data_IF_186893959878
#
_entry.id   IF_186893959878
#
_cell.length_a   1.000
_cell.length_b   1.000
_cell.length_c   1.000
_cell.angle_alpha   90.00
_cell.angle_beta   90.00
_cell.angle_gamma   90.00
#
_symmetry.space_group_name_H-M   'P 1'
#
loop_
_entity.id
_entity.type
_entity.pdbx_description
1 polymer ?
#
# COMPACT_ATOMS: atom_id res chain seq x y z
N UNK A 1 60.07 28.49 -21.50
CA UNK A 1 59.42 27.09 -21.96
C UNK A 1 58.00 27.09 -20.25
N UNK A 2 57.01 27.54 -20.28
CA UNK A 2 56.05 26.73 -19.49
C UNK A 2 54.30 27.06 -20.21
N UNK A 3 54.55 25.60 -21.04
CA UNK A 3 53.27 25.49 -21.41
C UNK A 3 52.62 23.78 -20.95
N UNK A 4 53.44 23.36 -20.55
CA UNK A 4 53.32 21.79 -20.38
C UNK A 4 52.29 21.58 -19.09
N UNK A 5 52.25 22.68 -18.18
CA UNK A 5 51.56 22.49 -17.06
C UNK A 5 50.13 22.61 -16.96
N UNK A 6 49.89 23.64 -18.28
CA UNK A 6 48.33 23.91 -17.96
C UNK A 6 47.60 22.84 -18.16
N UNK A 7 47.86 21.79 -19.04
CA UNK A 7 47.34 21.00 -20.62
C UNK A 7 46.83 19.83 -19.18
N UNK A 8 47.69 18.92 -18.13
CA UNK A 8 47.65 18.45 -17.06
C UNK A 8 46.61 18.96 -16.40
N UNK A 9 46.64 19.65 -16.14
CA UNK A 9 45.57 20.52 -15.45
C UNK A 9 43.96 20.50 -15.72
N UNK A 10 43.87 20.90 -16.69
CA UNK A 10 42.86 20.89 -17.52
C UNK A 10 42.27 19.08 -17.81
N UNK A 11 42.49 18.23 -18.05
CA UNK A 11 42.87 16.90 -18.51
C UNK A 11 42.31 16.40 -16.71
N UNK A 12 42.62 16.36 -15.91
CA UNK A 12 42.25 16.32 -14.54
C UNK A 12 41.06 16.46 -14.58
N UNK A 13 40.49 17.90 -14.43
CA UNK A 13 39.36 18.54 -13.65
C UNK A 13 38.28 17.97 -15.24
N UNK A 14 38.55 17.47 -15.96
CA UNK A 14 37.58 17.31 -17.47
C UNK A 14 37.20 15.85 -16.83
N UNK A 15 37.97 14.71 -16.23
CA UNK A 15 37.85 13.50 -16.06
C UNK A 15 37.11 13.54 -15.26
N UNK A 16 37.62 14.24 -13.73
CA UNK A 16 36.47 14.57 -12.71
C UNK A 16 35.41 14.71 -12.51
N UNK A 17 34.70 16.11 -13.57
CA UNK A 17 33.50 16.50 -14.17
C UNK A 17 32.90 14.88 -14.80
N UNK A 18 33.54 14.46 -15.79
CA UNK A 18 32.63 13.24 -16.45
C UNK A 18 32.32 12.22 -15.24
N UNK A 19 33.55 11.64 -14.48
CA UNK A 19 32.72 10.47 -13.43
C UNK A 19 31.76 11.13 -12.50
N UNK A 20 31.97 12.27 -12.11
CA UNK A 20 30.63 13.06 -11.20
C UNK A 20 28.92 12.76 -11.69
N UNK A 21 29.40 13.44 -13.25
CA UNK A 21 28.04 13.13 -14.16
C UNK A 21 27.59 11.76 -14.29
N UNK A 22 28.52 11.41 -14.41
CA UNK A 22 27.92 9.68 -14.35
C UNK A 22 27.65 8.34 -13.27
N UNK A 23 28.27 9.43 -11.82
CA UNK A 23 27.84 8.58 -10.65
C UNK A 23 26.06 9.76 -10.41
N UNK A 24 26.09 11.04 -10.70
CA UNK A 24 24.90 11.33 -10.78
C UNK A 24 23.85 10.76 -11.15
N UNK A 25 24.04 10.62 -12.70
CA UNK A 25 23.38 9.78 -13.45
C UNK A 25 22.84 7.98 -13.42
N UNK A 26 23.43 7.57 -12.74
CA UNK A 26 23.28 6.15 -11.89
C UNK A 26 22.44 6.28 -10.61
N UNK A 27 22.89 7.21 -9.82
CA UNK A 27 22.03 7.27 -8.88
C UNK A 27 20.72 8.14 -8.57
N UNK A 28 20.21 9.36 -9.91
CA UNK A 28 19.03 9.49 -10.79
C UNK A 28 18.37 8.31 -10.85
N UNK A 29 19.13 7.57 -11.93
CA UNK A 29 18.02 6.40 -12.52
C UNK A 29 18.08 4.79 -11.52
N UNK A 30 18.65 4.80 -10.55
CA UNK A 30 18.39 4.13 -9.38
C UNK A 30 16.95 4.58 -8.10
N UNK A 31 17.52 6.11 -8.16
CA UNK A 31 16.45 6.86 -7.34
C UNK A 31 14.94 6.57 -8.21
N UNK A 32 14.89 6.55 -9.71
CA UNK A 32 13.92 6.30 -10.15
C UNK A 32 13.30 5.13 -10.43
N UNK A 33 13.96 3.96 -10.45
CA UNK A 33 13.46 2.65 -10.66
C UNK A 33 13.20 2.40 -8.79
N UNK A 34 13.65 3.00 -7.59
CA UNK A 34 13.11 2.34 -6.76
C UNK A 34 12.30 3.73 -6.19
N UNK A 35 11.69 4.22 -6.69
CA UNK A 35 10.68 5.10 -6.65
C UNK A 35 9.13 3.95 -7.41
N UNK A 36 9.77 3.70 -8.61
CA UNK A 36 8.72 3.18 -9.16
C UNK A 36 8.23 1.36 -8.41
N UNK A 37 9.16 1.34 -8.40
CA UNK A 37 9.48 -0.60 -7.70
C UNK A 37 8.67 -0.42 -6.20
N UNK A 38 8.75 0.60 -5.61
CA UNK A 38 7.93 1.12 -4.69
C UNK A 38 6.68 0.98 -4.68
N UNK A 39 6.09 2.26 -5.64
CA UNK A 39 4.62 2.38 -6.06
C UNK A 39 3.85 1.08 -6.91
N UNK A 40 4.63 0.25 -7.57
CA UNK A 40 4.32 -0.60 -8.04
C UNK A 40 3.98 -1.88 -7.04
N UNK A 41 5.16 -2.27 -6.15
CA UNK A 41 4.66 -2.79 -4.81
C UNK A 41 3.71 -2.77 -3.50
N UNK A 42 3.58 -1.39 -3.50
CA UNK A 42 2.32 -0.86 -2.69
C UNK A 42 0.95 -1.09 -3.37
N UNK A 43 1.02 -1.17 -4.81
CA UNK A 43 -0.46 -0.99 -5.73
C UNK A 43 -0.58 -2.31 -5.78
N UNK A 44 0.17 -3.71 -5.68
CA UNK A 44 0.53 -4.83 -6.27
C UNK A 44 -0.64 -5.72 -4.69
N UNK A 45 0.03 -4.91 -2.96
CA UNK A 45 0.09 -5.26 -2.02
C UNK A 45 -1.75 -5.14 -1.85
N UNK A 46 -1.59 -4.27 -2.66
CA UNK A 46 -3.39 -3.67 -2.47
C UNK A 46 -4.53 -3.92 -3.04
N UNK A 47 -4.12 -4.49 -4.30
CA UNK A 47 -5.23 -4.84 -5.31
C UNK A 47 -4.68 -6.36 -5.87
N UNK A 48 -3.76 -6.91 -5.73
CA UNK A 48 -3.62 -8.18 -5.99
C UNK A 48 -4.54 -9.25 -5.14
N UNK A 49 -4.48 -8.94 -3.45
CA UNK A 49 -5.91 -9.88 -3.18
C UNK A 49 -7.02 -9.94 -3.52
N UNK A 50 -7.65 -8.66 -4.43
CA UNK A 50 -9.30 -8.99 -4.98
C UNK A 50 -8.91 -9.65 -5.96
N UNK A 51 -7.72 -10.19 -7.05
CA UNK A 51 -8.33 -10.86 -8.33
C UNK A 51 -8.17 -12.38 -7.67
N UNK A 52 -7.33 -12.72 -6.42
CA UNK A 52 -7.98 -14.14 -5.93
C UNK A 52 -9.17 -13.80 -5.35
N UNK A 53 -10.60 -12.89 -5.59
CA UNK A 53 -11.47 -13.34 -4.10
C UNK A 53 -11.21 -12.63 -2.77
N UNK A 54 -10.05 -11.87 -2.44
CA UNK A 54 -9.61 -11.22 -0.99
C UNK A 54 -10.24 -10.19 -1.40
N UNK A 55 -10.41 -8.94 -0.18
CA UNK A 55 -10.95 -7.45 -0.20
C UNK A 55 -9.76 -7.48 1.22
N UNK A 56 -9.61 -6.46 0.69
CA UNK A 56 -8.39 -5.61 1.77
C UNK A 56 -9.17 -4.66 2.32
N UNK A 57 -8.87 -4.70 3.62
CA UNK A 57 -9.69 -3.56 4.48
C UNK A 57 -8.85 -2.88 5.13
N UNK A 58 -8.95 -1.27 5.63
CA UNK A 58 -7.83 -0.61 7.00
C UNK A 58 -8.97 -0.40 7.95
N UNK A 59 -8.35 -0.83 8.94
CA UNK A 59 -8.57 -0.61 10.35
C UNK A 59 -8.73 0.04 11.01
N UNK A 60 -10.42 1.44 11.36
CA UNK A 60 -9.87 2.65 11.37
C UNK A 60 -10.67 2.79 12.97
N UNK A 61 -10.77 1.59 13.17
CA UNK A 61 -11.18 1.91 15.13
C UNK A 61 -10.09 0.94 15.95
N UNK A 62 -10.68 1.37 17.38
CA UNK A 62 -9.78 0.28 18.12
C UNK A 62 -10.50 -0.75 18.76
N UNK A 63 -11.54 -1.02 18.32
CA UNK A 63 -12.36 -2.24 18.55
C UNK A 63 -12.07 -3.38 18.93
N UNK A 64 -10.68 -3.78 17.74
CA UNK A 64 -10.25 -4.71 17.84
C UNK A 64 -9.09 -5.05 18.75
N UNK A 65 -8.44 -3.96 19.13
CA UNK A 65 -7.17 -4.02 19.92
C UNK A 65 -7.12 -5.17 21.24
N UNK A 66 -6.33 -5.61 21.85
CA UNK A 66 -4.82 -5.28 20.63
C UNK A 66 -4.93 -6.57 19.67
N UNK A 67 -5.56 -7.26 19.28
CA UNK A 67 -5.49 -8.57 18.20
C UNK A 67 -5.55 -7.43 16.74
N UNK A 68 -6.30 -7.07 16.43
CA UNK A 68 -6.05 -5.42 14.91
C UNK A 68 -5.97 -4.07 15.79
N UNK A 69 -4.41 -3.30 15.73
CA UNK A 69 -4.29 -2.33 15.88
C UNK A 69 -4.75 -1.52 14.80
N UNK A 70 -5.53 0.14 15.08
CA UNK A 70 -5.85 0.75 14.12
C UNK A 70 -4.91 1.43 13.16
N UNK A 71 -5.48 2.00 11.98
CA UNK A 71 -3.82 1.45 10.96
C UNK A 71 -3.76 0.41 10.02
N UNK A 72 -4.17 -0.90 10.79
CA UNK A 72 -3.56 -2.09 10.00
C UNK A 72 -4.48 -2.08 8.68
N UNK A 73 -4.20 -2.81 7.56
CA UNK A 73 -4.72 -3.50 6.69
C UNK A 73 -4.96 -5.27 7.03
N UNK A 74 -6.40 -5.23 6.87
CA UNK A 74 -6.78 -6.71 6.59
C UNK A 74 -7.05 -7.44 5.80
N UNK A 75 -6.83 -8.57 5.39
CA UNK A 75 -7.06 -9.33 4.29
C UNK A 75 -8.27 -10.26 4.62
N UNK A 76 -9.73 -10.00 3.99
CA UNK A 76 -10.69 -10.98 4.46
C UNK A 76 -10.65 -11.64 2.84
N UNK A 77 -10.74 -12.81 3.59
CA UNK A 77 -11.70 -14.40 2.61
C UNK A 77 -13.05 -14.30 3.00
N UNK A 78 -13.94 -13.25 1.31
CA UNK A 78 -15.34 -13.84 1.10
C UNK A 78 -15.49 -15.26 0.75
N UNK A 79 -16.33 -15.57 2.06
CA UNK A 79 -16.82 -16.82 2.31
C UNK A 79 -18.37 -16.87 2.75
N UNK A 80 -19.32 -17.90 2.48
CA UNK A 80 -20.23 -18.28 2.73
C UNK A 80 -20.61 -18.25 4.72
N UNK A 81 -21.96 -17.36 4.86
CA UNK A 81 -22.38 -17.70 6.41
C UNK A 81 -22.02 -18.97 7.01
N UNK A 82 -22.25 -20.02 6.31
CA UNK A 82 -21.86 -21.41 6.89
C UNK A 82 -21.14 -22.26 7.01
N UNK A 83 -19.73 -20.98 6.27
CA UNK A 83 -18.31 -21.71 7.06
C UNK A 83 -17.98 -21.10 7.89
N UNK A 84 -17.86 -20.31 8.53
CA UNK A 84 -17.94 -19.04 9.72
C UNK A 84 -18.47 -19.84 10.80
N UNK A 85 -17.00 -19.52 11.64
CA UNK A 85 -16.81 -20.56 13.15
C UNK A 85 -16.63 -19.79 14.47
N UNK A 86 -17.12 -19.71 15.68
CA UNK A 86 -16.89 -19.12 16.55
C UNK A 86 -15.44 -18.97 16.58
N UNK A 87 -15.04 -17.71 17.18
CA UNK A 87 -13.87 -17.56 16.74
C UNK A 87 -12.74 -16.72 16.02
N UNK A 88 -13.81 -16.99 14.60
CA UNK A 88 -13.04 -16.37 13.25
C UNK A 88 -13.24 -14.54 13.77
N UNK A 89 -12.47 -14.10 13.22
CA UNK A 89 -13.04 -12.19 13.12
C UNK A 89 -13.15 -12.28 11.69
N UNK A 90 -14.22 -11.79 11.50
CA UNK A 90 -14.93 -11.63 10.35
C UNK A 90 -15.53 -9.87 9.97
N UNK A 91 -15.91 -9.57 8.52
CA UNK A 91 -16.14 -8.39 8.71
C UNK A 91 -17.72 -8.64 7.81
N UNK A 92 -18.68 -7.69 8.05
CA UNK A 92 -19.58 -7.51 7.93
C UNK A 92 -19.98 -6.19 7.93
N UNK A 93 -21.42 -6.40 7.14
CA UNK A 93 -22.13 -4.53 6.92
C UNK A 93 -22.82 -4.42 8.34
N UNK A 94 -22.60 -2.96 9.30
CA UNK A 94 -23.78 -2.84 9.74
C UNK A 94 -24.79 -2.55 9.54
N UNK A 95 -25.58 -2.86 10.23
CA UNK A 95 -27.25 -3.28 9.86
C UNK A 95 -27.99 -1.43 10.03
N UNK A 96 -27.01 -0.83 10.71
CA UNK A 96 -27.64 0.48 10.82
C UNK A 96 -27.13 1.38 10.49
N UNK A 97 -25.48 0.78 9.81
CA UNK A 97 -24.83 2.38 9.05
C UNK A 97 -24.40 2.00 7.80
N UNK A 98 -24.08 3.02 6.85
CA UNK A 98 -23.29 1.83 5.65
C UNK A 98 -21.80 1.67 5.49
N UNK A 99 -21.02 1.35 6.55
CA UNK A 99 -19.62 1.16 7.29
C UNK A 99 -19.65 -0.71 7.32
N UNK A 100 -18.77 -1.03 7.34
CA UNK A 100 -18.52 -2.31 7.63
C UNK A 100 -17.55 -2.44 8.79
N UNK A 101 -18.17 -3.80 9.76
CA UNK A 101 -17.35 -3.56 11.02
C UNK A 101 -16.86 -5.19 10.75
N UNK A 102 -15.64 -5.24 11.74
CA UNK A 102 -15.03 -6.09 11.69
C UNK A 102 -14.50 -6.58 12.99
N UNK A 103 -15.11 -7.62 13.65
CA UNK A 103 -15.46 -8.26 15.07
C UNK A 103 -14.60 -9.84 15.25
N UNK A 104 -14.82 -10.00 16.37
CA UNK A 104 -14.86 -11.58 16.47
C UNK A 104 -16.07 -12.18 16.73
N UNK A 105 -16.40 -13.69 16.08
CA UNK A 105 -17.67 -14.16 15.64
C UNK A 105 -17.50 -15.20 17.29
N UNK A 106 -18.90 -14.69 18.23
CA UNK A 106 -18.87 -15.67 19.33
C UNK A 106 -20.15 -16.39 19.00
N UNK A 107 -20.79 -16.40 18.50
CA UNK A 107 -22.04 -17.67 18.17
C UNK A 107 -22.51 -17.56 16.82
N UNK A 108 -22.91 -18.19 16.26
CA UNK A 108 -23.87 -18.80 15.39
C UNK A 108 -25.00 -19.56 15.63
N UNK A 109 -26.66 -18.96 15.43
CA UNK A 109 -27.11 -19.56 15.33
C UNK A 109 -28.04 -19.82 13.87
N UNK A 110 -28.59 -20.61 13.26
CA UNK A 110 -29.38 -20.85 12.27
C UNK A 110 -30.89 -21.25 11.99
N UNK A 111 -32.05 -20.44 11.34
CA UNK A 111 -33.10 -20.46 11.82
C UNK A 111 -33.50 -20.51 10.11
N UNK A 112 -33.96 -21.56 9.75
CA UNK A 112 -34.10 -21.75 8.23
C UNK A 112 -33.64 -21.31 7.65
N UNK A 113 -33.57 -20.46 6.63
CA UNK A 113 -32.28 -19.72 5.57
C UNK A 113 -31.91 -18.97 6.19
N UNK A 114 -31.27 -18.38 7.42
CA UNK A 114 -30.85 -17.38 7.56
C UNK A 114 -30.47 -17.39 9.08
N UNK A 115 -28.70 -16.83 8.93
CA UNK A 115 -27.78 -17.44 10.45
C UNK A 115 -28.01 -16.04 11.17
N UNK A 116 -28.05 -16.07 12.25
CA UNK A 116 -28.27 -15.59 13.23
C UNK A 116 -26.85 -15.26 13.78
N UNK A 117 -25.89 -14.16 13.71
CA UNK A 117 -24.98 -14.06 14.23
C UNK A 117 -24.41 -13.38 15.31
N UNK A 118 -23.69 -13.57 16.33
CA UNK A 118 -23.25 -12.91 17.62
C UNK A 118 -21.57 -12.56 17.42
N UNK A 119 -21.68 -11.27 17.30
CA UNK A 119 -19.94 -11.03 17.19
C UNK A 119 -19.40 -9.59 18.36
N UNK A 120 -18.24 -9.61 18.91
CA UNK A 120 -17.80 -8.45 20.09
C UNK A 120 -16.53 -8.34 19.37
N UNK A 121 -16.06 -7.35 19.27
CA UNK A 121 -14.66 -6.59 19.20
C UNK A 121 -13.93 -6.91 20.65
N UNK A 122 -12.82 -6.84 20.33
CA UNK A 122 -11.74 -7.67 21.45
C UNK A 122 -11.43 -6.52 22.71
N UNK A 123 -11.96 -5.45 22.25
CA UNK A 123 -12.17 -4.30 23.48
C UNK A 123 -13.11 -3.48 23.48
N UNK A 124 -14.13 -4.38 23.24
CA UNK A 124 -16.10 -3.59 23.24
C UNK A 124 -16.78 -4.76 24.47
N UNK A 125 -17.22 -4.06 25.23
CA UNK A 125 -18.22 -5.13 26.31
C UNK A 125 -19.31 -5.02 25.83
N UNK A 126 -19.94 -4.68 24.98
CA UNK A 126 -20.89 -4.90 23.91
C UNK A 126 -21.04 -5.67 22.77
N UNK A 127 -21.65 -6.82 22.85
CA UNK A 127 -22.17 -7.57 21.58
C UNK A 127 -22.80 -7.11 20.61
N UNK A 128 -22.45 -7.31 19.18
CA UNK A 128 -23.13 -7.07 18.36
C UNK A 128 -24.35 -8.16 17.52
N UNK A 129 -25.74 -7.78 17.45
CA UNK A 129 -26.22 -8.72 16.71
C UNK A 129 -26.49 -8.66 15.65
N UNK A 130 -26.85 -9.63 14.47
CA UNK A 130 -27.04 -9.07 13.32
C UNK A 130 -27.29 -10.32 12.07
N UNK A 131 -27.92 -10.30 11.60
CA UNK A 131 -28.55 -11.67 10.79
C UNK A 131 -28.38 -11.57 9.00
N UNK A 132 -28.02 -12.98 8.59
CA UNK A 132 -27.59 -12.51 6.75
C UNK A 132 -28.17 -13.93 6.48
N UNK A 133 -28.75 -13.70 4.92
CA UNK A 133 -29.33 -14.61 4.29
C UNK A 133 -28.21 -16.00 3.87
N UNK A 134 -28.83 -16.88 3.59
CA UNK A 134 -27.81 -18.01 3.48
C UNK A 134 -26.67 -17.93 2.36
N UNK A 135 -27.81 -17.26 0.90
CA UNK A 135 -27.39 -16.79 0.29
C UNK A 135 -26.26 -15.40 0.08
N UNK A 136 -26.13 -15.25 1.73
CA UNK A 136 -25.20 -13.87 1.33
C UNK A 136 -23.57 -13.90 1.73
N UNK A 137 -22.55 -13.50 1.63
CA UNK A 137 -21.58 -13.61 1.93
C UNK A 137 -20.97 -12.62 3.16
N UNK A 138 -20.30 -13.07 3.76
CA UNK A 138 -19.85 -12.41 4.75
C UNK A 138 -17.65 -12.58 4.88
N UNK A 139 -16.79 -11.14 5.09
CA UNK A 139 -15.65 -11.60 4.51
C UNK A 139 -15.00 -12.19 6.43
N UNK A 140 -14.08 -13.55 6.07
CA UNK A 140 -13.68 -13.87 7.09
C UNK A 140 -11.95 -13.53 7.44
N UNK A 141 -11.29 -12.41 8.04
CA UNK A 141 -10.04 -12.19 7.80
C UNK A 141 -8.84 -13.38 8.12
N UNK A 142 -8.09 -13.79 7.02
CA UNK A 142 -7.03 -14.79 6.74
C UNK A 142 -5.81 -14.21 7.04
N UNK A 143 -5.48 -12.82 7.33
CA UNK A 143 -4.10 -12.11 7.18
C UNK A 143 -3.99 -11.02 7.91
N UNK A 144 -3.91 -10.24 8.55
CA UNK A 144 -3.21 -8.62 8.68
C UNK A 144 -2.10 -8.40 8.83
N UNK A 145 -1.55 -7.06 8.36
CA UNK A 145 -0.55 -5.89 8.24
C UNK A 145 -0.86 -4.99 9.47
N UNK A 146 0.54 -4.93 10.15
CA UNK A 146 0.18 -3.61 11.12
C UNK A 146 0.79 -2.59 10.62
N UNK A 147 0.02 -1.12 10.26
CA UNK A 147 0.95 -0.07 10.66
C UNK A 147 0.52 0.36 8.83
N UNK A 148 0.54 -0.57 7.97
CA UNK A 148 0.63 -0.61 6.25
C UNK A 148 -0.70 0.35 6.29
N UNK A 149 -1.56 0.50 7.05
CA UNK A 149 -3.09 1.24 6.46
C UNK A 149 -2.52 2.81 6.54
N UNK A 150 -1.85 2.95 7.08
CA UNK A 150 -1.20 4.64 7.35
C UNK A 150 -0.65 5.10 6.12
N UNK A 151 0.29 4.31 5.53
CA UNK A 151 0.82 4.20 4.03
C UNK A 151 0.32 4.29 3.40
N UNK A 152 -1.16 3.34 2.67
CA UNK A 152 -2.26 3.04 2.04
C UNK A 152 -2.98 4.63 1.78
N UNK A 153 -3.20 4.75 3.03
CA UNK A 153 -4.29 5.91 3.51
C UNK A 153 -3.41 7.74 2.96
N UNK A 154 -2.33 7.61 3.12
CA UNK A 154 -1.07 8.67 2.65
C UNK A 154 -0.98 8.28 1.23
N UNK A 155 -0.57 7.64 0.72
CA UNK A 155 -0.25 7.23 -0.53
C UNK A 155 -1.99 7.31 -1.86
N UNK A 156 -2.98 6.86 -0.80
CA UNK A 156 -4.57 7.32 -1.68
C UNK A 156 -4.89 9.06 -1.37
N UNK A 157 -4.12 9.69 -0.91
CA UNK A 157 -4.45 10.73 -0.55
C UNK A 157 -4.30 11.68 -1.77
N UNK A 158 -4.94 12.77 -2.57
CA UNK A 158 -5.07 13.34 -3.89
C UNK A 158 -3.42 13.96 -3.19
N UNK A 159 -2.68 14.74 -2.17
CA UNK A 159 -1.58 15.26 -2.38
C UNK A 159 -0.36 13.98 -2.53
N UNK A 160 -0.41 13.38 -1.93
CA UNK A 160 0.70 12.57 -2.34
C UNK A 160 0.78 12.00 -3.70
N UNK A 161 -0.77 11.66 -4.40
CA UNK A 161 -0.65 11.43 -5.92
C UNK A 161 -0.28 12.61 -7.27
N UNK A 162 -0.03 13.76 -6.51
CA UNK A 162 0.43 15.07 -7.30
C UNK A 162 1.97 15.12 -7.06
N UNK A 163 2.15 14.92 -5.76
CA UNK A 163 3.67 14.87 -5.43
C UNK A 163 4.25 13.28 -5.84
N UNK A 164 3.84 12.37 -6.33
CA UNK A 164 4.60 11.34 -6.87
C UNK A 164 5.05 11.40 -8.68
N UNK A 165 3.26 12.14 -8.59
CA UNK A 165 3.07 12.37 -10.49
C UNK A 165 4.45 13.28 -10.75
N UNK A 166 4.06 14.50 -9.84
CA UNK A 166 5.45 15.40 -10.06
C UNK A 166 6.85 15.01 -9.80
N UNK A 167 7.52 14.74 -9.39
CA UNK A 167 8.35 13.56 -8.52
C UNK A 167 8.86 13.22 -10.06
N UNK A 168 8.05 12.00 -10.49
CA UNK A 168 8.04 11.18 -11.89
C UNK A 168 8.79 12.10 -12.95
N UNK A 169 7.88 13.30 -13.24
CA UNK A 169 7.70 14.29 -14.07
C UNK A 169 9.34 14.94 -14.11
N UNK A 170 9.44 15.55 -12.88
CA UNK A 170 11.28 15.88 -13.01
C UNK A 170 12.47 14.97 -12.60
N UNK A 171 11.71 14.32 -12.74
CA UNK A 171 12.85 12.96 -12.57
C UNK A 171 12.99 12.63 -14.11
N UNK A 172 11.46 12.64 -14.60
CA UNK A 172 11.85 12.07 -16.58
C UNK A 172 12.04 13.13 -17.14
N UNK A 173 12.11 14.61 -16.94
CA UNK A 173 12.91 15.34 -17.15
C UNK A 173 14.05 16.00 -17.32
N UNK A 174 14.87 15.81 -15.96
CA UNK A 174 15.79 15.66 -15.41
C UNK A 174 16.89 14.70 -16.44
N UNK A 175 16.63 13.50 -16.70
CA UNK A 175 17.06 12.35 -17.75
C UNK A 175 16.59 13.25 -19.02
N UNK A 176 15.54 13.81 -19.58
CA UNK A 176 15.62 14.15 -20.98
C UNK A 176 16.51 15.00 -21.34
N UNK A 177 16.74 15.97 -20.36
CA UNK A 177 17.34 17.21 -20.77
C UNK A 177 18.70 16.93 -20.56
N UNK A 178 19.28 16.10 -19.70
CA UNK A 178 21.21 15.02 -20.11
C UNK A 178 21.12 14.58 -21.11
N UNK A 179 20.05 13.91 -21.35
CA UNK A 179 20.26 12.95 -22.92
C UNK A 179 20.49 14.38 -23.93
N UNK A 180 19.66 14.85 -24.15
CA UNK A 180 19.54 15.66 -25.38
C UNK A 180 20.57 16.99 -25.08
N UNK A 181 21.51 17.47 -23.89
CA UNK A 181 22.61 17.88 -23.95
C UNK A 181 23.57 17.61 -24.72
N UNK A 182 23.65 18.43 -26.08
CA UNK A 182 24.67 17.95 -26.49
C UNK A 182 26.05 17.47 -26.66
N UNK A 183 26.76 16.49 -27.16
CA UNK A 183 28.07 16.22 -26.40
C UNK A 183 28.78 17.37 -27.17
N UNK A 184 29.68 18.42 -26.68
CA UNK A 184 30.85 19.32 -26.95
C UNK A 184 31.43 17.99 -27.49
N UNK A 185 31.75 18.11 -28.87
CA UNK A 185 32.84 17.50 -29.55
C UNK A 185 34.02 18.46 -29.71
N UNK A 186 35.10 18.36 -28.74
CA UNK A 186 36.02 19.07 -28.79
C UNK A 186 36.92 18.79 -29.74
N UNK A 187 36.75 19.72 -30.93
CA UNK A 187 37.85 20.05 -32.52
C UNK A 187 38.75 20.08 -31.61
#
# INVERSE_FOLDING_TARGET
MPAASNTVSAAATDAGTRSARTFARACLTFALWAVLGFGIGMAAIVSLPSVFGYQSLTVISGSMVPTLGVGSIVIDEVISPAEARPGDIVTFKDPLHPRQLTHRLQKVRVEGDTFYMTTLGDANDVPEHWSVPRTGHIGRVVAHLEKLGYVREWLSSRYARLGAMGLVLLLGALLLVDVWRPRRTDQ
#
